data_IF_601594514458
#
_entry.id   IF_601594514458
#
_cell.length_a   1.000
_cell.length_b   1.000
_cell.length_c   1.000
_cell.angle_alpha   90.00
_cell.angle_beta   90.00
_cell.angle_gamma   90.00
#
_symmetry.space_group_name_H-M   'P 1'
#
loop_
_entity.id
_entity.type
_entity.pdbx_description
1 polymer ?
#
# COMPACT_ATOMS: atom_id res chain seq x y z
N UNK A 1 9.20 19.70 51.79
CA UNK A 1 9.45 20.30 49.86
C UNK A 1 8.11 20.70 49.97
N UNK A 2 8.44 22.23 49.25
CA UNK A 2 7.38 22.88 48.63
C UNK A 2 6.33 22.23 47.74
N UNK A 3 5.13 22.92 48.13
CA UNK A 3 3.74 22.57 46.95
C UNK A 3 4.33 22.62 45.34
N UNK A 4 4.76 23.75 45.36
CA UNK A 4 4.95 24.38 44.03
C UNK A 4 6.53 22.96 43.52
N UNK A 5 7.19 22.36 43.76
CA UNK A 5 8.19 21.87 43.66
C UNK A 5 8.07 20.30 43.67
N UNK A 6 6.61 20.19 44.13
CA UNK A 6 5.95 18.53 43.60
C UNK A 6 5.13 19.19 42.40
N UNK A 7 4.77 20.00 42.48
CA UNK A 7 4.04 19.85 40.56
C UNK A 7 4.96 20.14 39.77
N UNK A 8 6.32 20.82 40.09
CA UNK A 8 6.88 20.59 38.65
C UNK A 8 7.47 19.47 38.61
N UNK A 9 8.01 18.10 39.41
CA UNK A 9 8.74 17.14 39.76
C UNK A 9 7.16 16.30 39.42
N UNK A 10 5.86 16.40 39.14
CA UNK A 10 4.82 15.74 38.72
C UNK A 10 4.69 16.18 36.94
N UNK A 11 4.92 17.30 36.35
CA UNK A 11 4.94 17.70 34.96
C UNK A 11 6.36 17.19 34.62
N UNK A 12 7.31 17.46 34.95
CA UNK A 12 8.65 16.44 34.38
C UNK A 12 8.51 14.77 34.08
N UNK A 13 7.61 14.12 35.78
CA UNK A 13 7.82 12.83 35.43
C UNK A 13 6.57 12.70 34.36
N UNK A 14 5.61 12.76 34.36
CA UNK A 14 4.72 12.82 32.97
C UNK A 14 5.32 13.24 31.60
N UNK A 15 5.83 14.32 31.54
CA UNK A 15 6.31 14.47 30.32
C UNK A 15 7.46 13.81 29.93
N UNK A 16 8.24 13.12 30.60
CA UNK A 16 9.55 11.74 30.78
C UNK A 16 8.85 10.85 30.29
N UNK A 17 7.69 10.45 31.13
CA UNK A 17 6.85 8.99 31.02
C UNK A 17 6.16 9.05 29.73
N UNK A 18 5.75 10.33 29.33
CA UNK A 18 4.76 10.23 27.85
C UNK A 18 6.31 10.20 26.97
N UNK A 19 7.42 10.14 26.76
CA UNK A 19 8.57 10.41 25.78
C UNK A 19 8.97 8.76 25.74
N UNK A 20 9.11 8.15 27.34
CA UNK A 20 9.47 6.75 27.11
C UNK A 20 8.19 6.00 26.93
N UNK A 21 6.68 6.09 26.87
CA UNK A 21 5.72 5.53 25.89
C UNK A 21 5.79 5.70 24.68
N UNK A 22 6.69 6.81 24.24
CA UNK A 22 6.70 6.88 22.97
C UNK A 22 7.29 5.18 21.98
N UNK A 23 6.49 5.21 21.04
CA UNK A 23 6.47 3.80 20.30
C UNK A 23 7.99 4.24 19.72
N UNK A 24 8.99 3.47 20.09
CA UNK A 24 10.09 3.23 19.47
C UNK A 24 10.25 2.63 18.03
N UNK A 25 10.42 3.26 17.15
CA UNK A 25 9.70 3.26 15.66
C UNK A 25 10.79 2.16 15.36
N UNK A 26 10.01 0.79 15.45
CA UNK A 26 10.38 -0.84 14.97
C UNK A 26 10.83 -0.40 13.30
N UNK A 27 11.94 -1.21 12.60
CA UNK A 27 12.11 -1.47 11.58
C UNK A 27 11.25 -1.76 10.99
N UNK A 28 10.36 -1.02 10.43
CA UNK A 28 9.01 -1.49 9.82
C UNK A 28 9.20 -1.75 8.42
N UNK A 29 10.01 -2.86 8.28
CA UNK A 29 10.00 -3.60 6.70
C UNK A 29 8.06 -3.83 6.14
N UNK A 30 8.19 -3.09 5.28
CA UNK A 30 6.67 -2.84 4.42
C UNK A 30 6.99 -3.56 3.37
N UNK A 31 5.98 -4.62 3.41
CA UNK A 31 5.94 -5.81 2.59
C UNK A 31 5.10 -4.65 1.70
N UNK A 32 5.25 -5.21 -0.21
CA UNK A 32 4.24 -4.46 -1.13
C UNK A 32 4.39 -5.91 -1.67
N UNK A 33 2.70 -5.64 -2.00
CA UNK A 33 2.34 -6.67 -3.27
C UNK A 33 1.96 -6.35 -5.07
N UNK A 34 2.25 -7.01 -5.58
CA UNK A 34 2.11 -6.12 -6.92
C UNK A 34 1.21 -7.87 -7.35
N UNK A 35 0.21 -7.42 -7.90
CA UNK A 35 -0.99 -8.68 -8.62
C UNK A 35 -0.98 -7.57 -10.15
N UNK A 36 -1.20 -8.87 -11.14
CA UNK A 36 -1.37 -8.60 -12.02
C UNK A 36 -2.40 -9.32 -12.73
N UNK A 37 -3.11 -9.51 -14.20
CA UNK A 37 -3.94 -10.61 -14.45
C UNK A 37 -3.02 -11.18 -15.90
N UNK A 38 -2.73 -12.68 -16.10
CA UNK A 38 -2.02 -12.98 -17.05
C UNK A 38 -2.87 -14.13 -18.09
N UNK A 39 -3.88 -13.97 -18.82
CA UNK A 39 -4.69 -14.78 -19.13
C UNK A 39 -5.90 -15.42 -18.11
N UNK A 40 -5.91 -16.62 -17.82
CA UNK A 40 -6.99 -17.04 -16.54
C UNK A 40 -6.09 -17.45 -15.17
N UNK A 41 -5.22 -16.10 -15.04
CA UNK A 41 -4.70 -16.33 -14.04
C UNK A 41 -4.45 -14.97 -13.56
N UNK A 42 -3.88 -14.95 -12.35
CA UNK A 42 -3.22 -14.09 -11.71
C UNK A 42 -2.41 -13.94 -10.97
N UNK A 43 -1.20 -13.60 -11.41
CA UNK A 43 0.10 -13.59 -10.88
C UNK A 43 0.28 -12.22 -9.91
N UNK A 44 1.07 -12.55 -8.43
CA UNK A 44 1.49 -11.94 -8.09
C UNK A 44 2.76 -12.04 -7.55
N UNK A 45 3.37 -10.58 -7.12
CA UNK A 45 5.15 -10.81 -6.79
C UNK A 45 4.62 -9.40 -5.58
N UNK A 46 5.54 -10.19 -4.29
CA UNK A 46 5.46 -9.70 -3.34
C UNK A 46 6.99 -9.68 -2.47
N UNK A 47 7.26 -8.58 -2.55
CA UNK A 47 8.39 -7.96 -1.70
C UNK A 47 8.70 -7.02 -0.32
N UNK A 48 9.78 -7.03 0.52
CA UNK A 48 9.68 -6.19 1.83
C UNK A 48 10.76 -4.84 0.87
N UNK A 49 10.16 -3.74 1.74
CA UNK A 49 11.08 -2.50 1.32
C UNK A 49 11.89 -1.81 2.50
N UNK A 50 13.31 -1.47 2.55
CA UNK A 50 13.59 -1.66 1.66
C UNK A 50 14.22 -2.97 1.87
N UNK A 51 14.45 -4.07 0.22
CA UNK A 51 14.69 -5.38 0.88
C UNK A 51 14.05 -6.62 -0.34
N UNK A 52 14.84 -7.52 -0.04
CA UNK A 52 14.84 -8.76 -0.89
C UNK A 52 13.31 -9.00 -0.98
N UNK A 53 12.77 -10.35 -1.42
CA UNK A 53 11.24 -11.44 -1.86
C UNK A 53 11.04 -11.93 -0.50
N UNK A 54 9.30 -11.97 -0.63
CA UNK A 54 9.39 -12.19 0.83
C UNK A 54 9.01 -14.10 0.55
N UNK A 55 10.08 -14.54 1.44
CA UNK A 55 9.96 -16.28 1.20
C UNK A 55 9.64 -17.16 1.80
N UNK A 56 8.46 -16.52 2.37
CA UNK A 56 7.58 -17.36 3.47
C UNK A 56 6.28 -16.51 3.69
N UNK A 57 5.04 -17.02 3.38
CA UNK A 57 3.96 -16.39 3.57
C UNK A 57 2.57 -16.89 2.41
N UNK A 58 1.46 -16.30 3.10
CA UNK A 58 0.39 -16.57 2.10
C UNK A 58 -0.48 -15.41 1.82
N UNK A 59 -0.91 -15.90 0.80
CA UNK A 59 -1.45 -14.88 0.10
C UNK A 59 -3.13 -15.40 -0.07
N UNK A 60 -4.01 -14.66 0.56
CA UNK A 60 -5.76 -14.93 0.65
C UNK A 60 -6.46 -14.11 -0.10
N UNK A 61 -7.12 -14.57 -0.98
CA UNK A 61 -7.69 -13.56 -1.75
C UNK A 61 -9.29 -13.59 -1.90
N UNK A 62 -9.45 -12.06 -1.55
CA UNK A 62 -10.99 -12.34 -0.84
C UNK A 62 -11.79 -11.66 -2.03
N UNK A 63 -13.33 -11.38 -2.03
CA UNK A 63 -14.36 -10.65 -2.60
C UNK A 63 -14.46 -9.58 -2.13
N UNK A 64 -14.11 -8.43 -2.65
CA UNK A 64 -14.01 -6.71 -2.34
C UNK A 64 -15.38 -6.57 -2.18
N UNK A 65 -16.58 -7.06 -2.77
CA UNK A 65 -17.74 -6.44 -2.70
C UNK A 65 -18.55 -7.27 -1.45
N UNK A 66 -17.99 -8.99 -1.43
CA UNK A 66 -18.62 -9.82 -0.35
C UNK A 66 -17.71 -9.64 1.01
N UNK A 67 -16.91 -9.67 1.15
CA UNK A 67 -15.72 -9.88 2.19
C UNK A 67 -15.36 -11.27 2.00
N UNK A 68 -15.93 -11.86 1.20
CA UNK A 68 -15.41 -13.40 1.30
C UNK A 68 -14.42 -13.97 0.88
N UNK A 69 -13.97 -14.75 1.82
CA UNK A 69 -12.81 -15.48 1.21
C UNK A 69 -12.70 -16.47 0.25
N UNK A 70 -11.71 -16.51 -1.17
CA UNK A 70 -12.36 -17.12 -1.81
C UNK A 70 -11.34 -17.84 -2.64
N UNK A 71 -10.03 -17.81 -2.43
CA UNK A 71 -9.01 -18.97 -1.76
C UNK A 71 -7.59 -18.22 -1.21
N UNK A 72 -7.01 -19.19 -1.01
CA UNK A 72 -5.50 -19.07 -0.14
C UNK A 72 -4.51 -19.90 -0.54
N UNK A 73 -3.57 -19.29 -1.31
CA UNK A 73 -2.10 -20.08 -1.76
C UNK A 73 -1.02 -19.58 -0.68
N UNK A 74 0.23 -19.97 -1.20
CA UNK A 74 1.42 -19.93 -0.57
C UNK A 74 2.38 -18.90 -1.32
N UNK A 75 3.27 -18.23 -1.24
CA UNK A 75 4.30 -17.63 -1.43
C UNK A 75 5.53 -18.70 -1.97
N UNK A 76 6.56 -18.26 -3.44
CA UNK A 76 7.12 -19.18 -3.49
C UNK A 76 8.36 -18.62 -2.69
N UNK A 77 9.75 -19.29 -2.88
CA UNK A 77 11.07 -18.65 -2.35
C UNK A 77 11.69 -17.05 -3.08
N UNK A 78 10.87 -17.02 -4.35
CA UNK A 78 11.47 -15.99 -4.79
C UNK A 78 10.23 -14.77 -4.72
N UNK A 79 9.07 -14.56 -4.19
CA UNK A 79 8.29 -13.91 -3.65
C UNK A 79 7.05 -13.57 -4.33
N UNK A 80 6.94 -14.95 -5.75
CA UNK A 80 6.13 -14.97 -6.30
C UNK A 80 4.75 -16.02 -5.99
N UNK A 81 3.77 -15.67 -6.30
CA UNK A 81 2.49 -16.62 -6.54
C UNK A 81 1.49 -16.47 -7.51
N UNK A 82 0.94 -17.29 -8.11
CA UNK A 82 -0.14 -17.56 -9.41
C UNK A 82 -1.28 -18.29 -8.60
N UNK A 83 -2.37 -17.97 -9.32
CA UNK A 83 -3.55 -18.55 -8.53
C UNK A 83 -4.66 -18.20 -9.87
N UNK A 84 -5.45 -19.22 -10.26
CA UNK A 84 -6.76 -19.17 -11.31
C UNK A 84 -7.78 -18.55 -10.64
N UNK A 85 -8.36 -17.33 -11.20
CA UNK A 85 -9.12 -16.27 -11.04
C UNK A 85 -10.50 -17.53 -10.59
N UNK A 86 -11.31 -16.79 -9.54
CA UNK A 86 -12.27 -17.80 -8.89
C UNK A 86 -13.39 -17.73 -9.73
N UNK A 87 -14.17 -18.26 -10.13
CA UNK A 87 -15.15 -18.37 -11.01
C UNK A 87 -16.73 -17.71 -10.47
N UNK A 88 -16.37 -17.84 -8.98
CA UNK A 88 -17.06 -16.72 -8.14
C UNK A 88 -17.22 -15.33 -8.65
N UNK A 89 -16.41 -14.67 -9.09
CA UNK A 89 -15.25 -13.34 -9.04
C UNK A 89 -15.55 -13.39 -10.52
N UNK A 90 -15.76 -14.11 -11.64
CA UNK A 90 -15.94 -13.86 -13.22
C UNK A 90 -17.64 -13.74 -13.14
N UNK A 91 -18.24 -15.00 -12.57
CA UNK A 91 -19.56 -14.82 -12.58
C UNK A 91 -20.37 -13.43 -12.14
N UNK A 92 -19.80 -13.01 -10.75
CA UNK A 92 -20.17 -12.26 -10.16
C UNK A 92 -20.22 -10.89 -11.10
N UNK A 93 -19.11 -10.67 -11.63
CA UNK A 93 -17.83 -9.46 -11.97
C UNK A 93 -17.39 -8.91 -10.27
N UNK A 94 -16.78 -9.59 -9.74
CA UNK A 94 -16.49 -9.19 -8.03
C UNK A 94 -15.16 -8.30 -8.62
N UNK A 95 -14.49 -7.68 -7.67
CA UNK A 95 -12.98 -7.18 -7.54
C UNK A 95 -12.24 -7.91 -6.68
N UNK A 96 -11.05 -8.12 -6.77
CA UNK A 96 -10.20 -9.55 -5.94
C UNK A 96 -9.56 -8.45 -4.89
N UNK A 97 -9.67 -8.51 -3.59
CA UNK A 97 -8.83 -8.23 -2.98
C UNK A 97 -7.68 -9.04 -2.73
N UNK A 98 -6.65 -9.14 -3.09
CA UNK A 98 -5.58 -9.92 -2.62
C UNK A 98 -4.56 -9.36 -1.56
N UNK A 99 -4.80 -10.46 -0.30
CA UNK A 99 -3.92 -9.88 1.20
C UNK A 99 -2.63 -10.73 0.98
N UNK A 100 -1.65 -10.31 1.24
CA UNK A 100 -0.33 -10.83 1.52
C UNK A 100 -0.25 -10.66 3.06
N UNK A 101 -0.33 -11.82 3.61
CA UNK A 101 0.86 -12.21 4.56
C UNK A 101 2.07 -12.52 5.13
N UNK A 102 3.37 -11.97 4.94
CA UNK A 102 4.54 -12.32 5.36
C UNK A 102 4.56 -12.79 6.48
N UNK A 103 5.77 -13.17 6.87
CA UNK A 103 6.36 -13.60 8.18
C UNK A 103 6.23 -12.73 9.48
N UNK A 104 5.82 -12.40 10.88
CA UNK A 104 5.91 -12.03 11.84
C UNK A 104 5.04 -10.39 11.64
N UNK A 105 3.34 -10.87 11.04
CA UNK A 105 2.04 -10.07 10.92
C UNK A 105 2.48 -9.01 10.26
N UNK A 106 3.55 -8.80 9.09
CA UNK A 106 3.43 -8.05 8.01
C UNK A 106 2.59 -8.30 6.93
N UNK A 107 2.04 -7.28 6.72
CA UNK A 107 1.20 -7.51 5.44
C UNK A 107 0.45 -6.46 4.28
N UNK A 108 -0.05 -6.82 3.66
CA UNK A 108 -0.44 -5.68 2.49
C UNK A 108 -1.26 -5.84 1.26
N UNK A 109 -2.42 -5.35 0.79
CA UNK A 109 -2.97 -5.81 0.04
C UNK A 109 -3.30 -5.21 -1.34
N UNK A 110 -3.28 -5.98 -2.07
CA UNK A 110 -3.90 -5.11 -3.93
C UNK A 110 -5.19 -5.64 -4.36
N UNK A 111 -5.98 -4.41 -4.88
CA UNK A 111 -7.09 -4.85 -5.26
C UNK A 111 -6.97 -5.42 -7.06
N UNK A 112 -7.29 -6.59 -7.32
CA UNK A 112 -7.66 -6.41 -8.84
C UNK A 112 -8.66 -6.63 -9.47
N UNK A 113 -9.55 -5.84 -10.06
CA UNK A 113 -10.46 -5.29 -10.69
C UNK A 113 -11.03 -6.30 -11.68
N UNK A 114 -12.71 -6.09 -11.92
CA UNK A 114 -12.89 -7.32 -12.47
C UNK A 114 -13.04 -6.93 -13.92
N UNK A 115 -12.92 -5.76 -14.38
CA UNK A 115 -12.53 -5.35 -15.52
C UNK A 115 -11.50 -5.84 -16.34
N UNK A 116 -10.45 -5.78 -15.23
CA UNK A 116 -9.21 -6.53 -15.82
C UNK A 116 -8.94 -7.63 -16.15
N UNK A 117 -9.55 -8.59 -15.64
CA UNK A 117 -10.24 -10.08 -15.90
C UNK A 117 -11.54 -10.82 -16.29
N UNK A 118 -12.55 -10.03 -16.57
CA UNK A 118 -13.71 -10.28 -17.60
C UNK A 118 -13.47 -9.70 -18.88
N UNK A 119 -12.61 -9.93 -19.28
CA UNK A 119 -11.88 -9.57 -20.77
C UNK A 119 -11.43 -10.29 -21.02
N UNK A 120 -12.10 -11.75 -21.76
CA UNK A 120 -11.36 -12.67 -22.10
C UNK A 120 -10.88 -12.73 -23.19
N UNK A 121 -9.31 -13.02 -23.53
CA UNK A 121 -9.08 -13.32 -24.93
C UNK A 121 -7.96 -12.28 -25.30
N UNK A 122 -7.99 -11.02 -24.69
CA UNK A 122 -6.44 -10.12 -25.28
C UNK A 122 -6.62 -9.37 -23.46
N UNK A 123 -5.84 -9.34 -22.56
CA UNK A 123 -5.50 -8.12 -21.78
C UNK A 123 -4.52 -7.17 -22.35
N UNK A 124 -5.34 -6.36 -23.81
CA UNK A 124 -5.32 -5.04 -24.57
C UNK A 124 -5.72 -4.49 -23.59
N UNK A 125 -5.38 -3.14 -23.36
CA UNK A 125 -5.91 -1.82 -22.45
C UNK A 125 -7.10 -1.14 -23.46
N UNK A 126 -8.27 -1.24 -23.75
CA UNK A 126 -9.30 -0.61 -24.32
C UNK A 126 -8.97 0.79 -24.40
N UNK A 127 -8.19 1.60 -25.12
CA UNK A 127 -7.97 2.79 -25.16
C UNK A 127 -9.82 3.01 -26.02
N UNK A 128 -11.03 3.60 -25.39
CA UNK A 128 -12.03 3.78 -25.97
C UNK A 128 -11.86 5.24 -26.90
N UNK A 129 -10.77 4.95 -27.80
CA UNK A 129 -10.71 5.88 -29.55
C UNK A 129 -12.19 6.32 -29.54
N UNK A 130 -12.51 7.78 -28.50
CA UNK A 130 -13.70 8.34 -29.67
C UNK A 130 -12.94 8.96 -30.69
N UNK A 131 -13.40 9.07 -32.14
CA UNK A 131 -12.90 9.76 -33.28
C UNK A 131 -12.88 8.99 -34.13
N UNK A 132 -14.06 9.22 -35.50
CA UNK A 132 -14.01 8.50 -36.76
C UNK A 132 -12.48 8.42 -37.94
N UNK A 133 -11.83 7.89 -38.34
CA UNK A 133 -11.48 8.22 -39.89
C UNK A 133 -10.29 6.79 -39.75
N UNK A 134 -10.01 6.61 -40.83
CA UNK A 134 -10.86 5.31 -41.88
C UNK A 134 -9.86 4.17 -42.53
N UNK A 135 -10.82 3.11 -42.64
CA UNK A 135 -10.07 2.01 -43.07
C UNK A 135 -8.99 1.83 -44.26
N UNK A 136 -8.18 1.06 -43.90
CA UNK A 136 -7.14 0.17 -44.86
C UNK A 136 -6.36 -0.27 -44.35
N UNK A 137 -6.73 -1.78 -44.68
CA UNK A 137 -6.01 -3.34 -44.52
C UNK A 137 -4.50 -3.48 -44.38
N UNK A 138 -3.25 -3.73 -43.07
CA UNK A 138 -2.76 -4.66 -43.04
C UNK A 138 -2.89 -5.39 -41.68
N UNK A 139 -3.80 -6.15 -41.71
CA UNK A 139 -4.18 -6.84 -40.46
C UNK A 139 -4.10 -6.61 -39.04
N UNK A 140 -5.20 -5.33 -39.10
CA UNK A 140 -5.18 -4.49 -37.80
C UNK A 140 -4.66 -4.99 -36.89
N UNK A 141 -5.79 -6.08 -36.43
CA UNK A 141 -5.77 -7.36 -35.36
C UNK A 141 -4.18 -7.92 -35.13
N UNK A 142 -3.61 -8.11 -35.78
CA UNK A 142 -2.75 -8.88 -35.36
C UNK A 142 -1.33 -7.33 -35.02
N UNK A 143 -1.81 -6.20 -35.49
CA UNK A 143 -0.57 -5.18 -35.51
C UNK A 143 -1.51 -4.72 -33.99
N UNK A 144 -2.72 -4.45 -33.94
CA UNK A 144 -2.34 -4.17 -32.25
C UNK A 144 -2.59 -5.08 -30.91
N UNK A 145 -2.54 -6.17 -31.33
CA UNK A 145 -1.27 -7.39 -30.42
C UNK A 145 -0.40 -7.17 -30.41
N UNK A 146 0.49 -6.79 -31.63
CA UNK A 146 2.29 -6.66 -31.35
C UNK A 146 1.90 -5.28 -30.43
N UNK A 147 1.51 -3.85 -30.63
CA UNK A 147 1.29 -2.91 -30.02
C UNK A 147 0.58 -2.93 -28.38
N UNK A 148 0.00 -3.47 -28.33
CA UNK A 148 -1.03 -3.99 -26.97
C UNK A 148 0.53 -4.64 -26.07
N UNK A 149 1.09 -5.33 -26.89
CA UNK A 149 1.84 -6.07 -25.94
C UNK A 149 3.35 -5.45 -25.21
N UNK A 150 3.68 -4.60 -26.69
CA UNK A 150 4.59 -4.28 -26.64
C UNK A 150 4.46 -2.88 -25.69
N UNK A 151 3.34 -2.18 -25.55
CA UNK A 151 2.81 -0.87 -24.50
C UNK A 151 2.91 -1.89 -23.00
N UNK A 152 2.30 -2.87 -23.21
CA UNK A 152 1.77 -3.39 -21.86
C UNK A 152 3.08 -3.85 -21.25
N UNK A 153 4.32 -4.61 -22.03
CA UNK A 153 6.14 -4.59 -21.55
C UNK A 153 6.56 -3.48 -21.09
N UNK A 154 6.23 -2.35 -21.83
CA UNK A 154 6.76 -0.85 -21.12
C UNK A 154 5.98 -0.35 -20.41
N UNK A 155 4.77 -0.67 -20.23
CA UNK A 155 3.79 0.27 -19.41
C UNK A 155 3.73 -0.24 -17.86
N UNK A 156 4.21 -1.87 -17.86
CA UNK A 156 4.51 -2.76 -16.14
C UNK A 156 5.53 -1.60 -15.43
N UNK A 157 6.42 -1.51 -16.01
CA UNK A 157 8.02 -1.24 -15.05
C UNK A 157 7.21 0.39 -14.78
N UNK A 158 6.77 1.04 -15.78
CA UNK A 158 6.50 2.52 -15.49
C UNK A 158 5.58 2.40 -14.27
N UNK A 159 4.28 1.64 -14.33
CA UNK A 159 3.33 1.76 -13.21
C UNK A 159 3.92 1.76 -11.53
N UNK A 160 4.82 0.42 -11.55
CA UNK A 160 5.78 0.16 -10.58
C UNK A 160 6.67 0.94 -10.45
N UNK A 161 7.19 1.72 -11.02
CA UNK A 161 8.10 3.12 -10.24
C UNK A 161 7.11 4.02 -10.29
N UNK A 162 5.71 4.25 -10.99
CA UNK A 162 5.08 5.44 -9.89
C UNK A 162 4.58 4.72 -8.98
N UNK A 163 3.92 3.46 -8.22
CA UNK A 163 3.50 3.17 -7.56
C UNK A 163 4.78 3.07 -6.03
N UNK A 164 5.86 2.94 -6.59
CA UNK A 164 6.91 3.50 -5.04
C UNK A 164 7.14 4.64 -5.35
N UNK A 165 6.44 5.52 -5.94
CA UNK A 165 7.02 7.26 -6.23
C UNK A 165 6.05 7.77 -4.74
N UNK A 166 5.07 6.99 -5.04
CA UNK A 166 3.63 7.60 -4.48
C UNK A 166 3.68 7.65 -2.91
N UNK A 167 4.41 7.25 -2.26
CA UNK A 167 5.08 6.58 -1.08
C UNK A 167 5.40 8.13 -0.06
N UNK A 168 4.61 8.50 0.09
CA UNK A 168 4.31 9.94 1.16
C UNK A 168 5.85 9.69 2.49
N UNK A 169 7.26 9.86 2.65
CA UNK A 169 8.04 9.60 3.43
C UNK A 169 8.14 10.76 4.73
N UNK A 170 8.31 10.28 5.58
CA UNK A 170 8.01 10.92 6.94
C UNK A 170 9.14 11.66 6.22
N UNK A 171 9.65 13.43 6.38
CA UNK A 171 9.57 14.28 5.65
C UNK A 171 10.48 14.98 7.57
N UNK A 172 11.17 15.57 7.29
CA UNK A 172 11.99 16.30 8.27
C UNK A 172 11.11 17.38 8.49
N UNK A 173 10.52 18.02 8.20
CA UNK A 173 9.60 18.74 7.77
C UNK A 173 8.27 18.44 9.22
N UNK A 174 7.38 17.18 8.79
CA UNK A 174 7.11 16.53 9.99
C UNK A 174 7.69 16.09 11.52
N UNK A 175 8.67 15.77 11.44
CA UNK A 175 9.47 15.87 12.61
C UNK A 175 9.27 17.29 13.16
N UNK A 176 10.33 18.00 12.44
CA UNK A 176 10.26 19.83 13.23
C UNK A 176 9.09 20.72 12.98
N UNK A 177 8.10 20.24 12.74
CA UNK A 177 6.71 20.63 13.11
C UNK A 177 5.97 19.75 14.43
N UNK A 178 6.41 18.95 14.48
CA UNK A 178 5.47 17.90 15.60
C UNK A 178 6.20 18.35 16.90
N UNK A 179 7.98 18.29 16.81
CA UNK A 179 8.41 19.10 17.56
C UNK A 179 8.14 20.17 18.30
N UNK A 180 7.71 21.22 17.06
CA UNK A 180 7.51 22.61 17.53
C UNK A 180 5.92 23.01 18.58
N UNK A 181 5.21 21.79 17.67
CA UNK A 181 4.03 21.63 18.22
C UNK A 181 3.80 21.47 20.12
N UNK A 182 4.55 20.44 20.44
CA UNK A 182 4.70 19.74 21.45
C UNK A 182 5.63 21.22 22.50
N UNK A 183 6.54 21.58 21.63
CA UNK A 183 7.49 22.48 22.21
C UNK A 183 6.46 24.28 22.57
N UNK A 184 5.50 24.20 21.38
CA UNK A 184 4.70 25.41 21.69
C UNK A 184 3.72 25.68 22.45
N UNK A 185 3.10 24.36 23.25
CA UNK A 185 2.03 23.93 23.71
C UNK A 185 2.55 24.01 25.13
N UNK A 186 3.48 23.34 25.64
CA UNK A 186 4.67 23.61 26.51
C UNK A 186 4.90 24.69 27.21
N UNK A 187 5.19 25.25 26.60
CA UNK A 187 5.25 26.77 26.40
C UNK A 187 3.95 27.67 27.14
N UNK A 188 3.73 27.66 26.17
CA UNK A 188 2.21 28.53 26.76
C UNK A 188 1.93 27.86 28.00
N UNK A 189 1.82 26.45 28.39
CA UNK A 189 0.96 26.14 29.15
C UNK A 189 2.35 26.85 31.13
N UNK A 190 3.65 26.93 30.62
CA UNK A 190 4.40 27.16 31.50
C UNK A 190 4.05 28.58 31.54
N UNK A 191 4.30 29.63 30.71
CA UNK A 191 3.62 30.81 30.76
C UNK A 191 2.48 31.47 31.64
N UNK A 192 1.50 30.54 31.25
CA UNK A 192 0.33 30.74 32.51
C UNK A 192 1.04 30.37 33.86
N UNK A 193 1.72 29.06 33.50
CA UNK A 193 1.41 28.59 35.45
C UNK A 193 2.79 29.48 36.18
N UNK A 194 3.52 30.08 35.32
CA UNK A 194 4.87 30.87 35.97
C UNK A 194 3.90 32.78 36.58
N UNK A 195 2.99 33.12 35.28
CA UNK A 195 2.16 33.76 36.14
C UNK A 195 0.92 33.97 37.48
N UNK A 196 1.00 32.74 37.48
CA UNK A 196 -0.15 32.21 38.69
C UNK A 196 0.63 31.97 39.92
N UNK A 197 1.79 32.06 40.32
CA UNK A 197 2.52 32.05 41.14
C UNK A 197 3.39 33.59 41.36
N UNK A 198 2.80 34.38 41.14
CA UNK A 198 2.84 35.73 41.16
C UNK A 198 1.95 36.98 41.60
N UNK A 199 0.60 35.93 41.97
CA UNK A 199 -0.05 36.77 42.36
C UNK A 199 -0.38 35.63 44.08
#
# INVERSE_FOLDING_TARGET
>A
MNASRKKICVVIFSVLAAYFWSPAGGSCHRVNIFCWVEGNQVKCESRFTPGGPVKSGSVEVYSQQTGERLLTTRIDKNGRTVFDIPEAAKKHGWDLKVHCSAEMGHGNSWVVKADEFASDENGGFTVRAQGPLPEKAMSSGALEKMFSRVLSDQLTPIKRDLAELKVRRISFQDILGGLGYILGITGIVFYFLAGKERD
#
